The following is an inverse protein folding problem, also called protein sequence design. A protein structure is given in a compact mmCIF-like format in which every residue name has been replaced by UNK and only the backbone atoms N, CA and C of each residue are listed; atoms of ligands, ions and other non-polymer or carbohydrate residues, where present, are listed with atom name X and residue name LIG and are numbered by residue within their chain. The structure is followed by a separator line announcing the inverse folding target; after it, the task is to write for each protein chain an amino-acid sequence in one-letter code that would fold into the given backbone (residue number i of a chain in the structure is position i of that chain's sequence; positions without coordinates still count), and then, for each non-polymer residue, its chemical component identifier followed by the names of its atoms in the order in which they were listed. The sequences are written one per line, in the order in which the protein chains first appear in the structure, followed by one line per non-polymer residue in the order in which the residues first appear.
data_IF_601896937443
#
_entry.id   IF_601896937443
#
_cell.length_a   1.000
_cell.length_b   1.000
_cell.length_c   1.000
_cell.angle_alpha   90.00
_cell.angle_beta   90.00
_cell.angle_gamma   90.00
#
_symmetry.space_group_name_H-M   'P 1'
#
loop_
_entity.id
_entity.type
_entity.pdbx_description
1 polymer ?
#
# COMPACT_ATOMS: atom_id res chain seq x y z
N UNK A 1 -16.97 5.43 -27.54
CA UNK A 1 -16.12 5.93 -26.71
C UNK A 1 -15.82 4.67 -25.95
N UNK A 2 -14.86 3.28 -26.31
CA UNK A 2 -14.64 2.10 -25.41
C UNK A 2 -14.45 2.76 -23.84
N UNK A 3 -15.19 2.13 -22.98
CA UNK A 3 -15.31 2.06 -21.65
C UNK A 3 -14.04 1.05 -21.36
N UNK A 4 -12.84 1.85 -20.36
CA UNK A 4 -11.79 1.28 -20.01
C UNK A 4 -12.30 -0.21 -19.60
N UNK A 5 -11.54 -1.52 -20.06
CA UNK A 5 -12.00 -2.80 -19.32
C UNK A 5 -11.30 -2.77 -18.18
N UNK A 6 -12.15 -3.18 -16.82
CA UNK A 6 -11.86 -3.03 -15.70
C UNK A 6 -10.33 -3.98 -15.25
N UNK A 7 -10.11 -4.97 -16.16
CA UNK A 7 -8.56 -5.42 -15.83
C UNK A 7 -7.34 -4.63 -15.92
N UNK A 8 -7.31 -3.66 -17.66
CA UNK A 8 -6.68 -2.65 -17.85
C UNK A 8 -6.83 -2.19 -16.24
N UNK A 9 -7.52 -1.42 -15.48
CA UNK A 9 -7.08 -0.26 -14.31
C UNK A 9 -6.71 -0.83 -13.34
N UNK A 10 -6.79 -1.98 -13.43
CA UNK A 10 -6.24 -3.19 -12.00
C UNK A 10 -4.80 -2.98 -12.43
N UNK A 11 -4.36 -3.27 -14.02
CA UNK A 11 -2.97 -3.60 -14.34
C UNK A 11 -2.08 -2.12 -14.04
N UNK A 12 -2.70 -1.34 -14.33
CA UNK A 12 -2.71 0.22 -14.29
C UNK A 12 -2.23 0.40 -12.77
N UNK A 13 -2.92 0.23 -11.66
CA UNK A 13 -2.81 0.36 -10.43
C UNK A 13 -2.10 -0.58 -9.73
N UNK A 14 -1.50 -1.64 -9.86
CA UNK A 14 -0.39 -2.36 -10.00
C UNK A 14 0.63 -1.69 -10.41
N UNK A 15 0.90 -1.25 -11.64
CA UNK A 15 2.18 -0.59 -11.79
C UNK A 15 2.42 0.04 -11.49
N UNK A 16 1.51 1.36 -11.18
CA UNK A 16 1.46 2.46 -10.13
C UNK A 16 2.15 1.89 -8.65
N UNK A 17 1.61 1.15 -8.37
CA UNK A 17 1.66 0.56 -6.84
C UNK A 17 3.69 0.21 -6.90
N UNK A 18 3.98 -0.33 -7.71
CA UNK A 18 5.07 -0.38 -7.80
C UNK A 18 6.15 0.52 -7.65
N UNK A 19 6.09 1.28 -9.25
CA UNK A 19 6.64 2.68 -9.12
C UNK A 19 6.22 3.69 -7.46
N UNK A 20 5.23 3.42 -6.87
CA UNK A 20 5.08 4.30 -5.81
C UNK A 20 6.02 4.29 -4.64
N UNK A 21 6.35 2.46 -4.96
CA UNK A 21 6.95 1.26 -3.52
C UNK A 21 8.69 2.29 -4.29
N UNK A 22 9.01 2.46 -5.10
CA UNK A 22 10.21 2.76 -5.92
C UNK A 22 10.22 3.89 -5.27
N UNK A 23 9.21 5.12 -5.50
CA UNK A 23 9.25 6.80 -5.24
C UNK A 23 9.73 7.09 -3.74
N UNK A 24 9.03 6.02 -3.16
CA UNK A 24 8.91 6.19 -1.69
C UNK A 24 10.32 5.76 -1.00
N UNK A 25 11.02 4.76 -1.63
CA UNK A 25 12.31 4.41 -1.05
C UNK A 25 13.28 5.20 -1.39
N UNK A 26 13.14 5.80 -2.46
CA UNK A 26 14.06 6.34 -3.34
C UNK A 26 14.12 7.87 -2.60
N UNK A 27 12.91 8.25 -2.16
CA UNK A 27 12.78 9.35 -1.25
C UNK A 27 13.54 8.88 0.49
N UNK A 28 12.69 8.09 0.78
CA UNK A 28 13.12 7.78 2.13
C UNK A 28 15.61 7.86 2.18
N UNK A 29 15.41 7.30 1.29
CA UNK A 29 16.84 6.97 0.68
C UNK A 29 17.76 8.40 1.41
N UNK A 30 17.53 9.61 0.75
CA UNK A 30 17.65 10.90 0.37
C UNK A 30 16.99 11.72 1.86
N UNK A 31 16.08 10.99 2.40
CA UNK A 31 15.45 11.72 3.58
C UNK A 31 15.82 11.22 4.80
N UNK A 32 16.74 10.47 5.17
CA UNK A 32 16.81 9.58 6.32
C UNK A 32 15.96 8.61 6.98
N UNK A 33 15.08 8.33 5.85
CA UNK A 33 14.11 7.46 6.25
C UNK A 33 12.71 8.21 6.89
N UNK A 34 12.48 9.17 6.30
CA UNK A 34 11.43 10.06 6.66
C UNK A 34 10.29 9.62 5.66
N UNK A 35 9.05 9.04 6.78
CA UNK A 35 7.81 8.88 6.77
C UNK A 35 6.93 9.38 6.17
N UNK A 36 7.20 10.95 6.79
CA UNK A 36 6.06 11.83 5.99
C UNK A 36 6.57 11.99 4.21
N UNK A 37 7.62 12.26 4.11
CA UNK A 37 8.25 12.17 2.45
C UNK A 37 8.27 11.51 1.85
N UNK A 38 8.06 9.91 2.10
CA UNK A 38 8.02 8.64 1.76
C UNK A 38 6.88 8.40 1.70
N UNK A 39 5.54 8.46 2.29
CA UNK A 39 4.06 8.76 1.89
C UNK A 39 3.63 10.18 1.27
N UNK A 40 3.97 10.53 1.17
CA UNK A 40 3.99 12.21 -0.24
C UNK A 40 4.07 11.51 -1.31
N UNK A 41 5.72 10.84 -1.27
CA UNK A 41 6.52 10.50 -2.84
C UNK A 41 5.40 9.46 -3.03
N UNK A 42 4.75 8.87 -2.63
CA UNK A 42 4.41 7.39 -2.93
C UNK A 42 2.38 7.75 -3.69
N UNK A 43 1.66 8.65 -2.48
CA UNK A 43 0.29 9.49 -2.62
C UNK A 43 0.65 10.27 -4.42
N UNK A 44 1.81 11.18 -4.19
CA UNK A 44 1.64 11.41 -5.37
C UNK A 44 1.83 10.88 -6.77
N UNK A 45 2.02 9.76 -6.68
CA UNK A 45 2.32 8.30 -7.60
C UNK A 45 1.09 7.99 -7.97
N UNK A 46 0.37 7.99 -6.63
CA UNK A 46 -1.07 6.89 -6.59
C UNK A 46 -2.39 7.92 -7.19
N UNK A 47 -2.19 9.11 -6.95
CA UNK A 47 -3.54 10.16 -7.21
C UNK A 47 -4.06 9.69 -8.86
N UNK A 48 -3.12 9.31 -9.57
CA UNK A 48 -3.82 9.44 -11.14
C UNK A 48 -4.95 8.15 -11.03
N UNK A 49 -4.96 7.28 -10.42
CA UNK A 49 -5.40 5.96 -9.83
C UNK A 49 -6.64 6.16 -9.30
N UNK A 50 -7.33 7.40 -8.90
CA UNK A 50 -8.40 7.57 -7.92
C UNK A 50 -8.82 8.98 -7.76
N UNK A 51 -8.12 9.58 -8.43
CA UNK A 51 -8.07 11.67 -8.52
C UNK A 51 -8.19 11.83 -9.68
N UNK A 52 -8.96 12.90 -9.65
CA UNK A 52 -8.30 13.55 -10.78
C UNK A 52 -7.58 14.24 -11.01
N UNK A 53 -6.82 14.49 -12.27
CA UNK A 53 -4.95 15.22 -12.44
C UNK A 53 -4.88 15.30 -13.44
N UNK A 54 -6.02 15.64 -14.23
CA UNK A 54 -5.83 16.37 -15.69
C UNK A 54 -5.40 17.69 -16.39
N UNK A 55 -4.95 18.16 -15.27
CA UNK A 55 -4.45 19.29 -14.83
C UNK A 55 -3.09 20.00 -13.54
N UNK A 56 -2.24 20.86 -13.80
CA UNK A 56 -1.35 21.11 -12.66
C UNK A 56 -2.34 21.41 -11.37
N UNK A 57 -3.26 22.32 -11.58
CA UNK A 57 -4.08 22.30 -10.87
C UNK A 57 -4.99 21.42 -9.81
N UNK A 58 -5.36 20.65 -10.92
CA UNK A 58 -5.93 19.23 -10.40
C UNK A 58 -5.38 18.61 -9.53
N UNK A 59 -4.09 18.60 -10.04
CA UNK A 59 -2.77 17.27 -9.21
C UNK A 59 -2.61 18.23 -7.97
N UNK A 60 -2.70 19.81 -7.70
CA UNK A 60 -2.46 20.17 -6.69
C UNK A 60 -3.43 19.84 -5.73
N UNK A 61 -5.04 20.12 -6.22
CA UNK A 61 -5.84 20.43 -5.42
C UNK A 61 -6.00 18.49 -5.05
N UNK A 62 -6.00 17.49 -5.58
CA UNK A 62 -5.71 16.21 -5.44
C UNK A 62 -4.64 16.02 -4.30
N UNK A 63 -4.36 16.82 -4.52
CA UNK A 63 -2.70 16.33 -3.18
C UNK A 63 -3.06 16.87 -2.02
N UNK A 64 -3.44 18.42 -2.00
CA UNK A 64 -3.81 18.77 -0.80
C UNK A 64 -4.84 18.23 -0.08
N UNK A 65 -5.68 17.71 -0.88
CA UNK A 65 -7.13 16.61 -0.49
C UNK A 65 -6.04 16.06 0.27
N UNK A 66 -5.69 14.96 0.10
CA UNK A 66 -5.26 13.65 0.34
C UNK A 66 -3.72 13.46 1.09
N UNK A 67 -3.22 14.62 1.63
CA UNK A 67 -1.84 14.89 1.91
C UNK A 67 -2.05 14.21 3.62
N UNK A 68 -2.84 14.04 4.09
CA UNK A 68 -3.23 12.94 5.90
C UNK A 68 -3.12 11.67 4.85
N UNK A 69 -3.23 11.19 3.90
CA UNK A 69 -2.94 9.65 3.52
C UNK A 69 -4.61 8.95 3.39
N UNK A 70 -5.42 9.69 3.83
CA UNK A 70 -6.90 9.34 4.15
C UNK A 70 -7.68 9.68 3.19
N UNK A 71 -8.24 8.92 2.42
CA UNK A 71 -9.70 8.97 1.60
C UNK A 71 -10.65 9.76 2.39
N UNK A 72 -11.14 10.54 1.63
CA UNK A 72 -12.45 11.57 2.11
C UNK A 72 -13.94 10.71 1.16
N UNK A 73 -14.81 10.73 2.08
CA UNK A 73 -16.02 10.11 1.76
C UNK A 73 -16.56 10.85 0.20
N UNK A 74 -17.02 12.29 0.66
CA UNK A 74 -17.52 13.03 -0.52
C UNK A 74 -16.33 13.19 -1.49
N UNK A 75 -15.63 13.56 -1.65
CA UNK A 75 -14.50 13.40 -2.96
C UNK A 75 -14.19 11.78 -3.08
N UNK A 76 -14.29 10.94 -2.71
CA UNK A 76 -13.50 9.40 -3.12
C UNK A 76 -15.09 8.50 -3.24
N UNK A 77 -15.88 8.70 -3.57
CA UNK A 77 -17.51 7.79 -3.70
C UNK A 77 -17.79 6.92 -2.75
N UNK A 78 -17.78 7.76 -1.69
CA UNK A 78 -18.27 6.98 -0.30
C UNK A 78 -16.53 5.84 0.09
N UNK A 79 -15.19 6.36 -0.23
CA UNK A 79 -14.09 5.46 0.31
C UNK A 79 -13.62 6.24 1.54
N UNK A 80 -13.63 5.10 2.56
CA UNK A 80 -12.40 5.98 3.69
C UNK A 80 -11.68 5.32 4.21
N UNK A 81 -10.41 6.06 5.21
CA UNK A 81 -9.45 4.94 5.90
C UNK A 81 -8.30 5.31 4.78
N UNK A 82 -7.31 4.70 5.52
CA UNK A 82 -5.76 5.17 4.49
C UNK A 82 -6.28 4.39 3.24
N UNK A 83 -5.33 5.67 2.25
CA UNK A 83 -5.12 4.97 1.09
C UNK A 83 -3.33 4.02 1.13
N UNK A 84 -2.39 4.76 1.85
CA UNK A 84 -1.35 3.66 1.86
C UNK A 84 -0.51 2.86 2.98
N UNK A 85 -0.19 2.13 2.82
CA UNK A 85 0.15 1.90 3.96
C UNK A 85 1.57 1.28 3.84
N UNK A 86 2.69 2.14 4.78
CA UNK A 86 4.17 1.57 4.49
C UNK A 86 4.95 1.15 5.63
N UNK A 87 5.14 0.44 5.30
CA UNK A 87 5.94 -0.88 6.11
C UNK A 87 7.60 -0.60 6.06
N UNK A 88 8.39 -0.32 6.76
CA UNK A 88 9.69 -0.42 6.52
C UNK A 88 10.25 -1.65 7.33
N UNK A 89 10.48 -2.69 6.44
CA UNK A 89 11.57 -3.64 6.84
C UNK A 89 12.64 -3.73 7.34
N UNK A 90 13.57 -2.51 6.91
CA UNK A 90 15.20 -2.55 7.22
C UNK A 90 15.25 -0.72 6.85
N UNK A 91 15.88 -0.07 7.60
CA UNK A 91 16.58 -0.97 8.32
C UNK A 91 15.66 -0.92 10.13
N UNK A 92 16.38 -1.87 10.98
CA UNK A 92 15.33 -1.76 12.38
C UNK A 92 15.44 -1.05 13.33
N UNK A 93 14.55 -0.27 13.84
CA UNK A 93 14.66 0.50 14.77
C UNK A 93 15.94 0.16 15.92
N UNK A 94 15.55 -0.54 16.20
CA UNK A 94 16.46 -1.04 17.47
C UNK A 94 17.91 -1.17 17.02
N UNK A 95 18.00 -1.23 15.49
CA UNK A 95 19.67 -1.16 15.77
C UNK A 95 20.16 0.50 15.29
N UNK A 96 19.42 1.13 15.07
CA UNK A 96 20.06 2.67 14.52
C UNK A 96 20.95 3.21 15.76
N UNK A 97 22.04 3.88 15.63
CA UNK A 97 22.74 4.54 16.14
C UNK A 97 22.96 6.09 15.68
N UNK A 98 22.95 6.91 16.96
CA UNK A 98 22.87 8.83 16.97
C UNK A 98 24.18 9.00 16.08
N UNK A 99 25.38 8.22 16.17
CA UNK A 99 26.54 8.39 15.71
C UNK A 99 27.14 7.54 14.37
N UNK A 100 26.11 7.32 14.11
CA UNK A 100 26.22 6.85 12.62
C UNK A 100 26.93 7.98 11.11
N UNK A 101 26.76 9.10 11.36
CA UNK A 101 27.11 10.23 10.50
C UNK A 101 27.97 10.06 9.83
N UNK A 102 29.38 9.94 10.73
CA UNK A 102 30.39 10.13 10.54
C UNK A 102 31.28 9.33 9.91
N UNK A 103 30.90 7.87 10.11
CA UNK A 103 31.10 6.81 9.50
C UNK A 103 30.38 5.88 8.46
N UNK A 104 29.31 6.92 7.78
CA UNK A 104 28.28 5.66 6.73
C UNK A 104 28.74 5.86 5.74
N UNK A 105 29.92 6.67 4.96
CA UNK A 105 30.16 6.17 4.17
C UNK A 105 31.52 5.37 3.97
N UNK A 106 31.99 4.77 5.14
CA UNK A 106 33.34 3.73 5.04
C UNK A 106 32.79 2.39 5.26
N UNK A 107 33.87 2.18 3.58
CA UNK A 107 33.57 0.80 3.04
C UNK A 107 33.94 -0.45 3.90
N UNK A 108 34.32 -0.46 5.05
CA UNK A 108 34.90 -1.58 6.26
C UNK A 108 33.72 -1.58 6.49
N UNK A 109 32.86 -1.10 6.68
CA UNK A 109 31.52 -0.77 7.70
C UNK A 109 30.25 -1.91 6.81
N UNK A 110 30.78 -1.62 5.54
CA UNK A 110 29.23 -2.35 4.85
C UNK A 110 29.14 -3.90 5.29
N UNK A 111 30.52 -4.42 5.51
CA UNK A 111 29.93 -6.21 5.68
C UNK A 111 29.55 -6.23 6.87
N UNK A 112 29.51 -5.80 7.93
CA UNK A 112 28.97 -5.74 9.48
C UNK A 112 27.59 -5.02 9.54
N UNK A 113 27.43 -4.18 8.84
CA UNK A 113 25.56 -3.14 8.63
C UNK A 113 25.10 -3.01 7.46
N UNK A 114 25.38 -4.05 6.99
CA UNK A 114 24.21 -4.16 5.33
C UNK A 114 23.07 -4.08 5.62
N UNK A 115 22.38 -4.21 6.95
CA UNK A 115 20.65 -3.64 6.84
C UNK A 115 20.73 -2.42 7.54
N UNK A 116 21.56 -1.65 7.73
CA UNK A 116 21.45 -0.53 8.34
C UNK A 116 21.63 0.40 6.94
N UNK A 117 22.53 0.21 6.09
CA UNK A 117 22.46 1.09 4.86
C UNK A 117 21.82 0.58 3.59
N UNK A 118 20.91 0.07 4.43
CA UNK A 118 19.26 -0.46 2.93
C UNK A 118 18.36 0.10 3.65
N UNK A 119 17.53 0.37 3.04
CA UNK A 119 15.93 0.81 2.97
C UNK A 119 15.23 -0.14 2.02
N UNK A 120 14.48 -0.76 2.91
CA UNK A 120 13.45 -1.99 2.75
C UNK A 120 12.17 -1.75 3.13
N UNK A 121 11.31 -1.52 2.06
CA UNK A 121 10.05 -1.23 2.51
C UNK A 121 8.50 -1.77 1.76
N UNK A 122 7.85 -2.64 2.25
CA UNK A 122 6.98 -2.87 1.71
C UNK A 122 5.50 -1.96 1.62
N UNK A 123 5.00 -1.54 0.76
CA UNK A 123 4.15 -0.74 0.12
C UNK A 123 2.64 -1.50 0.12
N UNK A 124 1.56 -1.12 0.73
CA UNK A 124 0.13 -2.01 0.47
C UNK A 124 -0.61 -0.09 0.04
N UNK A 125 -1.14 -0.40 -1.45
CA UNK A 125 -1.92 0.35 -1.78
C UNK A 125 -3.63 0.00 -1.50
N UNK A 126 -4.36 0.86 -1.15
CA UNK A 126 -5.98 0.11 -0.93
C UNK A 126 -6.85 1.20 -2.08
N UNK A 127 -6.02 0.57 -3.52
CA UNK A 127 -7.00 0.47 -4.09
C UNK A 127 -8.79 0.76 -4.16
N UNK A 128 -9.18 1.31 -4.70
CA UNK A 128 -10.72 1.97 -4.52
C UNK A 128 -11.28 1.41 -5.90
N UNK A 129 -11.56 0.66 -5.83
CA UNK A 129 -12.22 0.12 -7.54
C UNK A 129 -13.84 0.66 -6.92
N UNK A 130 -13.77 1.47 -8.36
CA UNK A 130 -15.06 2.70 -8.93
C UNK A 130 -16.00 2.44 -10.28
N UNK A 131 -16.08 0.90 -10.45
CA UNK A 131 -16.73 0.68 -11.29
C UNK A 131 -18.12 -0.35 -10.68
N UNK A 132 -19.09 0.61 -10.72
CA UNK A 132 -20.08 0.05 -10.70
C UNK A 132 -20.45 -1.54 -10.70
N UNK A 133 -21.16 -1.99 -10.11
CA UNK A 133 -21.17 -4.12 -9.78
C UNK A 133 -19.51 -4.82 -10.09
N UNK A 134 -19.11 -4.03 -10.85
CA UNK A 134 -17.75 -4.93 -10.90
C UNK A 134 -17.30 -5.18 -9.74
N UNK A 135 -17.09 -3.98 -8.99
CA UNK A 135 -16.36 -3.90 -7.81
C UNK A 135 -16.89 -4.56 -6.51
N UNK A 136 -18.84 -4.79 -6.34
CA UNK A 136 -19.16 -5.77 -5.33
C UNK A 136 -19.10 -7.01 -6.00
N UNK A 137 -19.07 -7.64 -7.36
CA UNK A 137 -18.62 -9.22 -7.69
C UNK A 137 -17.09 -9.04 -7.60
N UNK A 138 -16.21 -8.36 -8.28
CA UNK A 138 -14.60 -8.88 -7.75
C UNK A 138 -14.35 -8.51 -6.46
N UNK A 139 -14.96 -7.89 -5.25
CA UNK A 139 -14.40 -8.03 -4.07
C UNK A 139 -14.99 -9.25 -3.58
N UNK A 140 -16.45 -9.69 -3.71
CA UNK A 140 -16.72 -10.70 -3.10
C UNK A 140 -15.68 -11.85 -3.83
N UNK A 141 -15.82 -11.98 -4.87
CA UNK A 141 -14.78 -13.02 -5.53
C UNK A 141 -13.23 -13.12 -4.38
N UNK A 142 -12.94 -11.46 -4.54
CA UNK A 142 -11.38 -11.56 -4.16
C UNK A 142 -11.77 -12.53 -2.58
N UNK A 143 -12.68 -11.68 -1.80
CA UNK A 143 -13.15 -12.26 -0.29
C UNK A 143 -13.38 -13.41 -0.54
N UNK A 144 -13.85 -13.95 -1.21
CA UNK A 144 -14.15 -15.65 -0.92
C UNK A 144 -12.61 -16.36 -0.90
N UNK A 145 -11.75 -15.76 -2.39
CA UNK A 145 -10.35 -16.36 -2.61
C UNK A 145 -9.86 -16.39 -1.76
N UNK A 146 -9.53 -15.63 -0.66
CA UNK A 146 -8.88 -14.98 0.28
C UNK A 146 -9.35 -15.93 1.49
N UNK A 147 -10.63 -16.56 1.11
CA UNK A 147 -11.53 -17.73 2.47
C UNK A 147 -11.81 -16.95 3.74
N UNK A 148 -11.80 -15.62 3.37
CA UNK A 148 -13.02 -14.04 4.32
C UNK A 148 -14.21 -14.60 4.20
N UNK A 149 -14.61 -15.04 3.25
CA UNK A 149 -16.33 -14.98 2.84
C UNK A 149 -16.54 -16.62 2.23
N UNK A 150 -17.49 -17.36 2.35
CA UNK A 150 -17.97 -18.26 2.12
C UNK A 150 -18.67 -17.77 0.69
N UNK A 151 -18.47 -17.88 -0.80
CA UNK A 151 -19.43 -17.75 -1.92
C UNK A 151 -19.98 -18.95 -1.99
N UNK A 152 -21.67 -18.89 -1.54
CA UNK A 152 -22.51 -18.70 -2.02
C UNK A 152 -22.94 -19.06 -3.28
N UNK A 153 -22.83 -19.66 -4.47
CA UNK A 153 -23.78 -19.73 -5.82
C UNK A 153 -24.75 -19.31 -5.78
N UNK A 154 -25.18 -18.36 -5.96
CA UNK A 154 -26.73 -17.84 -6.18
C UNK A 154 -27.95 -18.69 -7.31
N UNK A 155 -27.82 -20.00 -7.54
CA UNK A 155 -28.38 -20.96 -8.41
C UNK A 155 -29.51 -21.10 -7.61
N UNK A 156 -30.52 -21.16 -7.38
CA UNK A 156 -31.65 -21.33 -6.20
C UNK A 156 -32.21 -23.16 -6.72
N UNK A 157 -31.10 -23.78 -7.89
CA UNK A 157 -31.77 -24.96 -8.53
C UNK A 157 -30.34 -26.11 -7.90
N UNK A 158 -29.52 -25.62 -7.59
CA UNK A 158 -28.16 -26.33 -7.02
C UNK A 158 -27.87 -26.20 -5.69
N UNK A 159 -27.57 -27.26 -4.89
CA UNK A 159 -27.19 -27.15 -3.88
C UNK A 159 -25.85 -26.53 -3.47
N UNK A 160 -25.56 -25.38 -2.87
CA UNK A 160 -24.50 -24.77 -2.64
C UNK A 160 -23.49 -25.60 -2.39
N UNK A 161 -22.62 -25.56 -3.37
CA UNK A 161 -21.32 -26.31 -3.11
C UNK A 161 -20.06 -25.34 -3.26
N UNK A 162 -19.38 -25.16 -2.25
CA UNK A 162 -18.16 -24.39 -2.24
C UNK A 162 -17.32 -24.45 -3.67
N UNK A 163 -16.63 -23.16 -4.08
CA UNK A 163 -15.95 -23.71 -5.16
C UNK A 163 -14.72 -24.39 -5.29
N UNK A 164 -14.47 -25.06 -5.52
CA UNK A 164 -13.12 -26.07 -5.25
C UNK A 164 -12.09 -24.82 -5.38
N UNK A 165 -11.93 -23.43 -5.70
CA UNK A 165 -10.40 -22.65 -5.64
C UNK A 165 -10.85 -21.76 -4.59
N UNK A 166 -11.57 -22.08 -3.46
CA UNK A 166 -12.21 -20.99 -2.16
C UNK A 166 -11.60 -22.13 -1.10
N UNK A 167 -10.84 -23.25 -1.18
CA UNK A 167 -10.44 -24.16 -0.07
C UNK A 167 -9.09 -24.29 -0.30
N UNK A 168 -7.71 -23.80 -1.33
CA UNK A 168 -6.38 -23.28 -1.16
C UNK A 168 -6.21 -22.25 -0.56
N UNK A 169 -5.13 -22.84 0.45
CA UNK A 169 -4.61 -21.88 1.52
C UNK A 169 -4.45 -20.65 1.00
N UNK A 170 -5.35 -18.83 1.80
CA UNK A 170 -4.59 -18.26 1.28
C UNK A 170 -3.25 -17.75 1.28
N UNK A 171 -2.92 -16.81 0.00
CA UNK A 171 -1.03 -16.46 0.16
C UNK A 171 -1.44 -16.12 1.46
N UNK A 172 -0.19 -15.68 2.00
CA UNK A 172 -0.07 -15.45 3.68
C UNK A 172 -0.19 -14.05 3.55
N UNK A 173 -1.53 -13.30 3.42
CA UNK A 173 -1.80 -11.97 3.76
C UNK A 173 -1.87 -11.78 5.48
N UNK A 174 -0.89 -10.45 5.23
CA UNK A 174 -0.58 -10.31 7.21
C UNK A 174 -2.12 -9.78 7.51
N UNK A 175 -1.90 -10.32 8.74
CA UNK A 175 -3.86 -10.55 9.50
C UNK A 175 -3.56 -9.13 9.59
N UNK A 176 -3.11 -7.86 9.51
CA UNK A 176 -3.69 -6.76 9.81
C UNK A 176 -4.21 -6.39 8.59
N UNK A 177 -3.70 -6.97 6.99
CA UNK A 177 -4.60 -6.21 5.81
C UNK A 177 -5.72 -7.37 5.94
N UNK A 178 -6.14 -8.88 6.22
CA UNK A 178 -7.41 -8.84 6.40
C UNK A 178 -8.12 -8.39 7.40
N UNK A 179 -7.88 -8.03 8.90
CA UNK A 179 -8.92 -7.28 9.07
C UNK A 179 -9.31 -5.81 8.72
N UNK A 180 -8.22 -5.37 8.20
CA UNK A 180 -8.73 -4.08 7.40
C UNK A 180 -10.02 -4.36 6.11
N UNK A 181 -9.25 -5.59 5.69
CA UNK A 181 -10.07 -5.97 4.52
C UNK A 181 -12.06 -6.11 4.68
N UNK A 182 -11.50 -7.05 6.11
CA UNK A 182 -13.04 -7.33 6.53
C UNK A 182 -13.93 -6.45 7.07
N UNK A 183 -13.54 -5.20 7.48
CA UNK A 183 -13.66 -3.68 7.94
C UNK A 183 -14.49 -3.27 7.56
N UNK A 184 -13.54 -2.79 6.05
CA UNK A 184 -13.98 -2.12 5.00
C UNK A 184 -15.39 -3.02 4.08
N UNK A 185 -15.08 -4.26 3.81
CA UNK A 185 -16.11 -4.68 3.40
C UNK A 185 -17.46 -4.73 4.15
N UNK A 186 -17.45 -4.69 5.30
CA UNK A 186 -18.05 -4.44 6.15
C UNK A 186 -19.35 -2.58 6.16
N UNK A 187 -18.42 -2.37 5.57
CA UNK A 187 -18.93 -0.86 5.06
C UNK A 187 -19.08 -0.57 3.67
N UNK A 188 -19.27 -1.96 3.32
CA UNK A 188 -19.31 -1.94 1.64
C UNK A 188 -18.53 -1.36 0.88
N UNK A 189 -17.20 -0.96 1.54
CA UNK A 189 -16.00 -0.20 0.33
C UNK A 189 -15.65 -1.04 0.13
N UNK A 190 -15.16 -1.57 -1.61
CA UNK A 190 -14.45 -2.25 -2.23
C UNK A 190 -13.35 -2.02 -2.30
N UNK A 191 -12.05 -2.47 -1.28
CA UNK A 191 -10.77 -2.04 -1.95
C UNK A 191 -9.94 -3.20 -2.48
N UNK A 192 -9.04 -3.01 -3.04
CA UNK A 192 -8.13 -4.10 -3.09
C UNK A 192 -6.46 -3.65 -2.66
N UNK A 193 -6.01 -4.65 -1.80
CA UNK A 193 -4.53 -4.64 -1.59
C UNK A 193 -3.86 -4.73 -2.30
N UNK A 194 -3.24 -3.61 -3.59
CA UNK A 194 -2.03 -3.83 -3.86
C UNK A 194 -0.56 -4.09 -3.85
N UNK A 195 0.22 -4.81 -3.45
CA UNK A 195 1.53 -4.70 -2.92
C UNK A 195 2.74 -4.34 -3.52
N UNK A 196 3.82 -3.94 -2.96
CA UNK A 196 4.78 -3.97 -3.95
C UNK A 196 5.92 -3.61 -2.55
N UNK A 197 6.80 -4.25 -3.09
CA UNK A 197 8.13 -4.12 -1.91
C UNK A 197 9.46 -3.35 -2.82
N UNK A 198 9.71 -3.10 -2.89
CA UNK A 198 11.10 -2.55 -3.12
C UNK A 198 12.40 -1.62 -2.15
N UNK A 199 13.42 -1.97 -2.47
CA UNK A 199 14.76 -2.13 -1.57
C UNK A 199 15.85 -1.20 -2.32
N UNK A 200 16.17 -0.45 -1.34
CA UNK A 200 17.65 0.97 -1.88
C UNK A 200 18.63 0.90 -1.07
N UNK A 201 19.91 1.25 -1.25
CA UNK A 201 21.00 1.81 -0.22
C UNK A 201 20.55 2.96 -0.06
N UNK A 202 20.65 3.42 1.32
CA UNK A 202 20.35 4.72 2.09
C UNK A 202 21.59 5.64 1.14
N UNK A 203 21.51 6.86 0.53
CA UNK A 203 21.98 7.62 0.58
C UNK A 203 22.72 8.69 1.65
N UNK A 204 21.70 8.67 2.50
CA UNK A 204 21.91 9.11 3.83
C UNK A 204 22.02 8.41 4.98
N UNK A 205 22.67 8.95 6.17
CA UNK A 205 22.41 8.08 7.46
C UNK A 205 21.01 7.65 7.88
N UNK A 206 20.25 6.52 8.22
CA UNK A 206 18.78 6.48 8.56
C UNK A 206 19.37 7.05 10.43
N UNK A 207 18.43 8.11 10.44
CA UNK A 207 18.18 8.96 12.33
C UNK A 207 16.60 8.41 12.62
N UNK A 208 16.97 8.07 14.22
CA UNK A 208 16.85 7.16 15.17
C UNK A 208 15.22 8.10 15.36
N UNK A 209 15.56 9.42 14.66
CA UNK A 209 13.74 10.42 15.06
C UNK A 209 13.14 9.91 14.37
N UNK A 210 13.25 9.63 12.79
CA UNK A 210 12.18 9.06 12.14
C UNK A 210 12.12 7.92 12.01
N UNK A 211 12.56 6.91 13.02
CA UNK A 211 12.45 5.32 13.44
C UNK A 211 11.80 5.26 15.03
N UNK A 212 11.03 6.16 15.14
CA UNK A 212 10.29 5.78 16.46
C UNK A 212 9.37 4.83 16.12
N UNK A 213 8.67 4.43 15.77
CA UNK A 213 8.10 3.22 15.00
C UNK A 213 8.76 2.55 13.84
N UNK A 214 8.85 1.86 14.02
CA UNK A 214 9.34 1.03 12.51
C UNK A 214 8.36 1.21 11.31
N UNK A 215 7.23 1.11 11.23
CA UNK A 215 6.31 1.30 10.11
C UNK A 215 6.00 2.94 10.16
N UNK A 216 5.73 3.71 9.31
CA UNK A 216 4.85 4.68 8.92
C UNK A 216 3.66 5.30 9.66
N UNK A 217 3.12 6.32 9.99
CA UNK A 217 1.98 6.04 10.22
C UNK A 217 0.69 5.83 9.51
N UNK A 218 -0.02 5.13 10.77
CA UNK A 218 -1.32 4.78 10.08
C UNK A 218 -1.08 3.50 9.35
N UNK A 219 0.28 3.16 9.17
CA UNK A 219 0.24 1.66 9.35
C UNK A 219 0.42 0.82 10.34
N UNK A 220 -0.52 -0.52 10.56
CA UNK A 220 -0.59 -1.20 11.75
C UNK A 220 0.91 -1.92 11.81
N UNK A 221 1.32 -2.07 13.42
CA UNK A 221 2.67 -2.35 13.38
C UNK A 221 2.94 -3.87 13.06
N UNK A 222 1.72 -4.93 13.25
CA UNK A 222 2.13 -6.03 12.61
C UNK A 222 2.42 -6.62 10.92
N UNK A 223 2.59 -5.89 10.37
CA UNK A 223 2.82 -5.90 9.00
C UNK A 223 4.02 -5.77 8.34
#
# INVERSE_FOLDING_TARGET
EMAPRPWALLLQARALTEYAAFRAVRTGSVKHGDCEAMTHAALGVLLPSFARTDSPAALGAAFRTHRDNRYHSTADGGHTGTIVWIARERPLSGTLRSDEEESFDDVNRYASVEDVVRLEVRLVFWFPMRIPFANWVLGRMFLAQLGLREYSATDPLQPARPAHWVGRTPAALDIAIREELLERAARREYVFPLQATYAMRMMTPARPRYFRQQNCPLTPEGL
#
